data_IF_186735465808
#
_entry.id   IF_186735465808
#
_cell.length_a   1.000
_cell.length_b   1.000
_cell.length_c   1.000
_cell.angle_alpha   90.00
_cell.angle_beta   90.00
_cell.angle_gamma   90.00
#
_symmetry.space_group_name_H-M   'P 1'
#
loop_
_entity.id
_entity.type
_entity.pdbx_description
1 polymer ?
#
# COMPACT_ATOMS: atom_id res chain seq x y z
N UNK A 1 -2.33 -10.31 -5.09
CA UNK A 1 -1.49 -11.10 -4.65
C UNK A 1 -1.06 -10.48 -3.14
N UNK A 2 -0.07 -10.96 -2.50
CA UNK A 2 0.55 -10.14 -1.35
C UNK A 2 1.77 -9.86 -1.73
N UNK A 3 2.25 -8.74 -1.02
CA UNK A 3 3.45 -8.13 -0.71
C UNK A 3 3.62 -7.92 0.35
N UNK A 4 5.21 -8.02 1.33
CA UNK A 4 5.54 -7.80 2.23
C UNK A 4 6.98 -6.61 2.02
N UNK A 5 6.54 -5.54 2.68
CA UNK A 5 7.91 -4.50 2.50
C UNK A 5 7.88 -3.87 3.78
N UNK A 6 9.48 -4.41 3.85
CA UNK A 6 10.55 -3.89 5.44
C UNK A 6 11.10 -2.26 4.89
N UNK A 7 11.02 -1.51 5.66
CA UNK A 7 11.95 -0.18 5.82
C UNK A 7 13.26 -0.95 6.56
N UNK A 8 14.63 -0.91 5.98
CA UNK A 8 15.41 -1.21 6.99
C UNK A 8 16.60 0.33 6.61
N UNK A 9 16.39 1.13 7.79
CA UNK A 9 17.29 2.33 7.31
C UNK A 9 16.60 3.40 6.32
N UNK A 10 17.18 3.33 5.67
CA UNK A 10 17.10 4.91 3.94
C UNK A 10 16.20 3.64 2.81
N UNK A 11 16.35 2.56 3.31
CA UNK A 11 16.13 1.48 2.01
C UNK A 11 14.95 0.55 2.25
N UNK A 12 13.71 0.68 1.04
CA UNK A 12 12.71 -0.64 1.09
C UNK A 12 13.25 -1.97 0.77
N UNK A 13 12.60 -3.04 1.25
CA UNK A 13 13.03 -4.11 0.33
C UNK A 13 11.26 -5.16 0.49
N UNK A 14 11.64 -5.68 -0.37
CA UNK A 14 10.56 -6.09 -0.66
C UNK A 14 10.88 -7.79 -0.03
N UNK A 15 10.01 -8.52 0.49
CA UNK A 15 9.64 -9.75 1.19
C UNK A 15 9.27 -10.79 0.96
N UNK A 16 9.26 -11.92 1.10
CA UNK A 16 8.16 -13.04 0.83
C UNK A 16 7.14 -13.41 1.96
N UNK A 17 7.89 -12.86 2.72
CA UNK A 17 6.95 -13.11 4.48
C UNK A 17 7.02 -12.03 5.13
N UNK A 18 6.16 -10.96 5.92
CA UNK A 18 5.57 -10.84 6.83
C UNK A 18 4.73 -11.37 8.11
N UNK A 19 5.24 -11.76 9.18
CA UNK A 19 4.64 -12.48 10.25
C UNK A 19 4.17 -11.32 10.84
N UNK A 20 4.10 -10.18 11.29
CA UNK A 20 3.72 -9.28 12.32
C UNK A 20 3.70 -7.26 11.08
N UNK A 21 3.34 -7.25 10.57
CA UNK A 21 3.62 -5.79 9.36
C UNK A 21 2.91 -4.82 9.92
N UNK A 22 3.60 -3.96 10.84
CA UNK A 22 3.48 -2.38 11.27
C UNK A 22 1.87 -2.18 10.68
N UNK A 23 1.46 -2.02 9.68
CA UNK A 23 0.58 -1.75 8.46
C UNK A 23 0.40 -2.57 7.90
N UNK A 24 -0.92 -2.85 7.38
CA UNK A 24 -1.75 -3.43 6.47
C UNK A 24 -2.72 -2.68 5.12
N UNK A 25 -2.09 -2.36 3.92
CA UNK A 25 -2.91 -1.68 2.85
C UNK A 25 -3.70 -3.13 2.04
N UNK A 26 -4.50 -3.18 2.00
CA UNK A 26 -5.34 -3.98 1.14
C UNK A 26 -6.13 -3.36 0.04
N UNK A 27 -5.93 -3.39 -1.10
CA UNK A 27 -6.95 -3.26 -2.29
C UNK A 27 -7.98 -4.05 -2.47
N UNK A 28 -9.06 -3.74 -2.79
CA UNK A 28 -9.67 -4.90 -3.82
C UNK A 28 -9.37 -4.41 -5.74
N UNK A 29 -9.65 -5.71 -6.36
CA UNK A 29 -8.79 -5.77 -7.45
C UNK A 29 -9.49 -4.41 -8.51
N UNK A 30 -10.73 -3.90 -7.93
CA UNK A 30 -11.03 -3.08 -8.93
C UNK A 30 -10.19 -1.63 -8.59
N UNK A 31 -10.03 -1.39 -7.72
CA UNK A 31 -9.48 0.05 -6.62
C UNK A 31 -7.89 -0.19 -7.27
N UNK A 32 -7.42 -1.29 -6.61
CA UNK A 32 -5.66 -1.71 -7.40
C UNK A 32 -5.65 -1.08 -8.84
N UNK A 33 -6.77 -1.50 -10.02
CA UNK A 33 -6.50 -1.40 -11.27
C UNK A 33 -6.80 0.25 -11.53
N UNK A 34 -7.78 0.81 -10.75
CA UNK A 34 -7.87 2.27 -10.77
C UNK A 34 -6.89 2.72 -10.22
N UNK A 35 -6.41 2.77 -8.98
CA UNK A 35 -4.99 3.10 -8.56
C UNK A 35 -3.70 3.10 -9.40
N UNK A 36 -3.37 1.83 -10.09
CA UNK A 36 -2.09 1.83 -11.00
C UNK A 36 -2.51 2.39 -12.70
N UNK A 37 -3.84 2.56 -12.81
CA UNK A 37 -4.17 3.49 -14.40
C UNK A 37 -4.04 4.89 -13.61
N UNK A 38 -4.02 5.59 -12.78
CA UNK A 38 -4.31 6.68 -12.09
C UNK A 38 -5.81 7.28 -12.35
N UNK A 39 -6.83 5.97 -12.43
CA UNK A 39 -7.94 6.28 -12.67
C UNK A 39 -8.77 6.80 -11.35
N UNK A 40 -8.15 7.20 -10.55
CA UNK A 40 -8.38 7.12 -8.76
C UNK A 40 -7.06 8.10 -8.22
N UNK A 41 -7.48 9.35 -7.50
CA UNK A 41 -6.00 10.09 -6.83
C UNK A 41 -6.09 8.98 -5.07
N UNK A 42 -4.83 9.34 -4.31
CA UNK A 42 -4.86 8.24 -3.62
C UNK A 42 -5.66 8.71 -2.50
N UNK A 43 -6.04 9.93 -2.34
CA UNK A 43 -6.62 10.23 -0.89
C UNK A 43 -8.16 9.61 -0.71
N UNK A 44 -8.50 9.61 -2.18
CA UNK A 44 -9.84 8.99 -2.91
C UNK A 44 -9.64 7.19 -2.30
N UNK A 45 -8.72 7.22 -3.20
CA UNK A 45 -8.48 5.56 -3.14
C UNK A 45 -8.18 5.12 -1.58
N UNK A 46 -7.71 5.97 -0.59
CA UNK A 46 -7.38 5.99 0.66
C UNK A 46 -8.87 5.48 1.62
N UNK A 47 -10.13 5.98 1.25
CA UNK A 47 -11.31 5.86 1.74
C UNK A 47 -11.75 4.62 1.65
N UNK A 48 -11.48 3.76 0.41
CA UNK A 48 -11.92 2.63 0.09
C UNK A 48 -11.22 1.31 0.24
N UNK A 49 -9.82 2.22 0.54
CA UNK A 49 -9.10 1.19 0.87
C UNK A 49 -9.51 0.74 2.39
N UNK A 50 -8.99 -0.94 2.83
CA UNK A 50 -8.87 -1.30 3.63
C UNK A 50 -7.30 -0.83 4.54
N UNK A 51 -7.44 -0.49 5.43
CA UNK A 51 -6.04 0.07 6.01
C UNK A 51 -5.83 -0.60 7.82
N UNK A 52 -4.89 -1.05 8.24
CA UNK A 52 -5.54 -1.69 9.43
C UNK A 52 -4.10 -1.74 10.02
N UNK A 53 -3.22 -1.25 11.40
CA UNK A 53 -1.91 -1.03 11.96
C UNK A 53 -1.81 0.45 11.77
N UNK A 54 -0.82 0.75 11.79
CA UNK A 54 -0.31 2.15 11.48
C UNK A 54 -0.53 2.78 9.93
N UNK A 55 -1.60 3.73 10.17
CA UNK A 55 -2.82 4.39 9.68
C UNK A 55 -1.73 5.57 8.74
N UNK A 56 -0.83 6.04 9.17
CA UNK A 56 -0.12 7.08 8.74
C UNK A 56 0.87 6.19 7.21
N UNK A 57 1.47 5.07 7.76
CA UNK A 57 2.79 3.81 7.09
C UNK A 57 1.49 3.37 6.56
N UNK A 58 0.33 3.27 6.04
CA UNK A 58 -0.32 2.77 5.33
C UNK A 58 -0.68 3.40 3.79
N UNK A 59 -1.20 4.55 4.31
CA UNK A 59 -1.66 5.96 3.41
C UNK A 59 -0.42 6.24 2.78
N UNK A 60 1.04 6.13 3.36
CA UNK A 60 2.10 6.24 2.60
C UNK A 60 2.47 5.37 1.44
N UNK A 61 2.54 4.19 2.29
CA UNK A 61 2.26 2.75 1.29
C UNK A 61 1.39 2.88 0.33
N UNK A 62 0.40 3.79 0.28
CA UNK A 62 -0.89 3.69 -0.92
C UNK A 62 -0.52 5.10 -2.07
N UNK A 63 0.29 6.09 -1.39
CA UNK A 63 0.90 6.87 -2.21
C UNK A 63 2.32 6.68 -3.09
N UNK A 64 2.91 5.94 -2.55
CA UNK A 64 4.42 5.38 -3.11
C UNK A 64 3.62 4.40 -4.42
N UNK A 65 2.46 3.43 -3.72
CA UNK A 65 2.04 2.08 -5.11
C UNK A 65 1.39 3.54 -6.52
N UNK A 66 0.74 3.92 -6.16
CA UNK A 66 0.18 5.43 -6.88
C UNK A 66 1.03 5.90 -7.67
N UNK A 67 2.32 5.82 -7.50
CA UNK A 67 3.33 6.85 -8.47
C UNK A 67 4.01 5.74 -9.51
N UNK A 68 4.36 4.50 -8.76
CA UNK A 68 5.14 3.73 -9.21
C UNK A 68 4.68 2.90 -10.59
N UNK A 69 3.21 2.35 -10.27
CA UNK A 69 2.37 1.57 -11.10
C UNK A 69 2.14 2.49 -12.62
#
# INVERSE_FOLDING_TARGET
GTWFLEQSGSKWRLRDDGESPAAKLTLDQELAWRVFTKAVDPQTAAAQAGLEGDQLLARQVLSLVAVLA
#
